data_IF_996892277995
#
_entry.id   IF_996892277995
#
_cell.length_a   1.000
_cell.length_b   1.000
_cell.length_c   1.000
_cell.angle_alpha   90.00
_cell.angle_beta   90.00
_cell.angle_gamma   90.00
#
_symmetry.space_group_name_H-M   'P 1'
#
loop_
_entity.id
_entity.type
_entity.pdbx_description
1 polymer ?
#
# COMPACT_ATOMS: atom_id res chain seq x y z
N UNK A 1 12.93 -2.34 -39.82
CA UNK A 1 12.80 -2.69 -38.16
C UNK A 1 13.95 -2.73 -37.59
N UNK A 2 13.67 -1.70 -36.76
CA UNK A 2 14.62 -1.11 -35.51
C UNK A 2 14.17 -2.49 -34.34
N UNK A 3 14.65 -3.39 -33.74
CA UNK A 3 14.77 -3.60 -32.77
C UNK A 3 15.62 -2.83 -31.87
N UNK A 4 14.42 -2.38 -31.29
CA UNK A 4 14.96 -1.66 -29.72
C UNK A 4 15.59 -2.82 -28.79
N UNK A 5 16.43 -2.93 -28.52
CA UNK A 5 17.09 -3.81 -27.50
C UNK A 5 17.31 -2.99 -26.49
N UNK A 6 15.86 -3.69 -25.72
CA UNK A 6 16.51 -2.81 -24.58
C UNK A 6 17.50 -2.98 -23.38
N UNK A 7 18.09 -2.42 -24.01
CA UNK A 7 19.30 -2.28 -22.92
C UNK A 7 19.03 -2.54 -21.38
N UNK A 8 19.11 -3.44 -20.84
CA UNK A 8 18.47 -3.97 -19.62
C UNK A 8 19.80 -3.20 -19.13
N UNK A 9 20.01 -1.70 -18.31
CA UNK A 9 20.68 -1.52 -17.65
C UNK A 9 20.90 -2.09 -16.27
N UNK A 10 22.04 -3.19 -16.06
CA UNK A 10 21.93 -3.73 -15.17
C UNK A 10 22.74 -2.90 -14.25
N UNK A 11 22.49 -2.24 -13.75
CA UNK A 11 23.07 -1.60 -12.47
C UNK A 11 22.27 -1.50 -11.01
N UNK A 12 22.81 -1.05 -9.95
CA UNK A 12 22.29 -1.22 -8.68
C UNK A 12 21.54 0.46 -8.74
N UNK A 13 20.55 -0.42 -8.51
CA UNK A 13 19.09 0.67 -8.23
C UNK A 13 18.86 1.63 -7.20
N UNK A 14 19.13 3.26 -7.75
CA UNK A 14 18.82 3.79 -6.62
C UNK A 14 17.17 4.27 -7.09
N UNK A 15 16.87 3.45 -5.49
CA UNK A 15 15.08 3.76 -5.50
C UNK A 15 14.85 5.05 -4.92
N UNK A 16 13.84 6.02 -5.59
CA UNK A 16 13.28 7.27 -4.74
C UNK A 16 11.56 6.83 -5.35
N UNK A 17 11.15 7.24 -3.76
CA UNK A 17 9.80 7.61 -3.82
C UNK A 17 9.58 8.36 -4.78
N UNK A 18 8.26 8.19 -5.36
CA UNK A 18 7.42 8.50 -6.08
C UNK A 18 6.07 9.31 -5.72
N UNK A 19 5.27 8.49 -5.21
CA UNK A 19 4.00 8.34 -4.19
C UNK A 19 3.63 7.38 -3.40
N UNK A 20 3.07 7.95 -2.26
CA UNK A 20 2.88 6.84 -1.15
C UNK A 20 1.37 6.93 -1.06
N UNK A 21 0.39 5.76 -0.58
CA UNK A 21 -0.71 6.04 -0.55
C UNK A 21 -1.12 4.59 0.59
N UNK A 22 -2.19 5.07 0.91
CA UNK A 22 -2.92 4.65 2.09
C UNK A 22 -3.80 3.74 1.86
N UNK A 23 -4.20 2.36 1.84
CA UNK A 23 -5.48 1.53 1.50
C UNK A 23 -5.98 0.74 3.09
N UNK A 24 -6.64 0.23 2.70
CA UNK A 24 -7.64 -0.44 3.98
C UNK A 24 -6.34 -1.62 4.60
N UNK A 25 -5.48 -2.16 3.88
CA UNK A 25 -4.98 -2.97 4.04
C UNK A 25 -3.40 -2.68 4.33
N UNK A 26 -2.93 -1.44 4.39
CA UNK A 26 -2.05 -0.95 4.32
C UNK A 26 -1.45 0.29 3.76
N UNK A 27 -0.15 0.52 3.53
CA UNK A 27 0.51 1.27 2.76
C UNK A 27 0.98 0.75 1.23
N UNK A 28 0.80 1.59 0.37
CA UNK A 28 1.63 0.96 -1.02
C UNK A 28 2.52 1.87 -1.75
N UNK A 29 3.27 1.99 -1.73
CA UNK A 29 4.98 2.61 -2.11
C UNK A 29 5.57 2.55 -3.56
N UNK A 30 5.39 3.80 -4.66
CA UNK A 30 5.66 3.60 -6.10
C UNK A 30 6.57 4.20 -6.02
N UNK A 31 7.94 3.52 -6.41
CA UNK A 31 9.49 3.88 -6.24
C UNK A 31 9.59 4.08 -7.77
N UNK A 32 10.43 4.78 -8.51
CA UNK A 32 11.62 5.46 -9.53
C UNK A 32 12.66 5.10 -9.34
N UNK A 33 13.49 4.63 -10.39
CA UNK A 33 14.84 4.79 -10.38
C UNK A 33 15.13 5.52 -12.04
N UNK A 34 16.36 6.55 -11.73
CA UNK A 34 16.27 7.31 -12.88
C UNK A 34 16.70 6.82 -14.39
N UNK A 35 16.86 5.54 -14.18
CA UNK A 35 17.65 4.67 -15.35
C UNK A 35 15.59 4.04 -15.91
N UNK A 36 14.90 4.79 -15.35
CA UNK A 36 13.05 4.89 -15.92
C UNK A 36 12.32 3.20 -15.43
N UNK A 37 13.14 2.15 -14.72
CA UNK A 37 12.36 1.22 -14.05
C UNK A 37 11.55 1.89 -12.64
N UNK A 38 10.54 1.47 -12.60
CA UNK A 38 9.60 1.25 -11.44
C UNK A 38 9.10 -0.01 -10.64
N UNK A 39 8.86 0.27 -9.18
CA UNK A 39 9.04 -0.97 -8.52
C UNK A 39 7.46 -0.29 -7.43
N UNK A 40 6.83 -1.78 -6.72
CA UNK A 40 5.91 -1.07 -5.74
C UNK A 40 6.39 -1.68 -4.45
N UNK A 41 6.33 -1.14 -3.70
CA UNK A 41 6.21 -2.15 -2.85
C UNK A 41 5.36 -2.31 -1.61
N UNK A 42 4.76 -2.85 -0.49
CA UNK A 42 4.35 -2.49 0.46
C UNK A 42 5.04 -2.36 1.94
N UNK A 43 4.75 -1.27 2.21
CA UNK A 43 5.30 -0.71 3.95
C UNK A 43 3.72 -1.44 4.99
N UNK A 44 3.91 -2.18 5.42
CA UNK A 44 3.04 -3.26 6.55
C UNK A 44 3.76 -1.72 7.31
N UNK A 45 2.29 -1.43 7.80
CA UNK A 45 2.36 -0.27 9.21
C UNK A 45 1.95 -1.66 10.23
N UNK A 46 2.74 -1.99 10.78
CA UNK A 46 2.47 -3.57 11.73
C UNK A 46 1.66 -2.19 12.93
N UNK A 47 0.01 -2.25 12.27
CA UNK A 47 -0.57 -1.75 13.57
C UNK A 47 -0.87 -2.66 14.66
N UNK A 48 0.49 -2.27 16.04
CA UNK A 48 0.18 -2.67 17.30
C UNK A 48 -0.65 -2.12 17.31
N UNK A 49 -2.02 -2.16 17.30
CA UNK A 49 -3.01 -1.48 18.44
C UNK A 49 -4.03 -2.20 18.15
N UNK A 50 -4.05 -3.76 17.85
CA UNK A 50 -5.62 -4.44 18.82
C UNK A 50 -6.32 -3.62 19.26
N UNK A 51 -7.58 -3.05 19.15
CA UNK A 51 -8.51 -3.00 19.98
C UNK A 51 -9.85 -2.78 19.44
N UNK A 52 -10.10 -3.87 18.95
CA UNK A 52 -11.53 -3.66 18.68
C UNK A 52 -12.52 -3.39 20.30
N UNK A 53 -13.52 -2.41 19.48
CA UNK A 53 -14.56 -1.76 20.80
C UNK A 53 -15.51 -1.67 19.27
N UNK A 54 -16.34 -3.04 19.14
CA UNK A 54 -17.42 -3.09 18.85
C UNK A 54 -18.66 -3.07 19.58
N UNK A 55 -18.93 -1.53 20.13
CA UNK A 55 -19.84 -1.35 21.06
C UNK A 55 -21.03 -1.67 20.35
N UNK A 56 -21.74 -3.08 20.72
CA UNK A 56 -22.87 -3.43 20.16
C UNK A 56 -23.96 -2.37 21.63
N UNK A 57 -24.63 -1.43 20.71
CA UNK A 57 -25.74 -1.12 21.41
C UNK A 57 -27.23 -2.12 21.63
N UNK A 58 -27.17 -3.01 22.07
CA UNK A 58 -28.84 -3.70 22.08
C UNK A 58 -29.63 -3.07 22.50
N UNK A 59 -30.33 -1.89 21.96
CA UNK A 59 -32.01 -1.04 22.81
C UNK A 59 -32.99 -2.19 23.27
N UNK A 60 -33.39 -2.59 24.48
CA UNK A 60 -34.26 -3.48 24.31
C UNK A 60 -35.98 -2.86 23.27
N UNK A 61 -36.17 -3.58 22.37
CA UNK A 61 -37.37 -3.13 22.47
C UNK A 61 -38.47 -3.04 23.26
N UNK A 62 -39.40 -1.98 23.45
CA UNK A 62 -40.53 -2.19 24.41
C UNK A 62 -41.64 -2.62 23.37
N UNK A 63 -41.86 -3.45 23.88
CA UNK A 63 -43.70 -3.68 23.93
C UNK A 63 -44.37 -3.36 24.49
N UNK A 64 -45.26 -1.98 23.97
CA UNK A 64 -46.23 -1.70 24.47
C UNK A 64 -47.59 -2.70 24.40
N UNK A 65 -47.91 -3.17 25.74
CA UNK A 65 -49.58 -3.79 25.25
C UNK A 65 -50.43 -2.67 25.50
#
# INVERSE_FOLDING_TARGET
MRIDVLMTVTHDHHWTTKSRHRTSEGIVVYDGCTCGRFRVRHETTLQVEKTLAVTHVTAPVRSTT
#
